data_IF_762096352469
#
_entry.id   IF_762096352469
#
_cell.length_a   1.000
_cell.length_b   1.000
_cell.length_c   1.000
_cell.angle_alpha   90.00
_cell.angle_beta   90.00
_cell.angle_gamma   90.00
#
_symmetry.space_group_name_H-M   'P 1'
#
loop_
_entity.id
_entity.type
_entity.pdbx_description
1 polymer ?
#
# COMPACT_ATOMS: atom_id res chain seq x y z
N UNK A 1 -17.13 -23.50 23.25
CA UNK A 1 -16.64 -23.41 22.24
C UNK A 1 -17.13 -22.07 21.63
N UNK A 2 -15.66 -21.29 21.87
CA UNK A 2 -15.41 -19.78 21.48
C UNK A 2 -15.94 -19.77 19.91
N UNK A 3 -17.38 -18.88 19.95
CA UNK A 3 -16.90 -18.51 18.51
C UNK A 3 -16.64 -17.26 18.16
N UNK A 4 -15.49 -17.24 16.63
CA UNK A 4 -15.11 -16.01 16.15
C UNK A 4 -15.74 -15.51 15.68
N UNK A 5 -15.53 -14.13 16.06
CA UNK A 5 -16.24 -12.85 15.36
C UNK A 5 -15.31 -12.08 14.75
N UNK A 6 -16.28 -11.30 14.10
CA UNK A 6 -15.21 -10.16 13.00
C UNK A 6 -14.87 -9.27 13.22
N UNK A 7 -13.77 -8.84 14.16
CA UNK A 7 -13.51 -7.52 14.75
C UNK A 7 -14.01 -6.15 14.00
N UNK A 8 -13.25 -5.87 12.79
CA UNK A 8 -13.04 -4.97 12.12
C UNK A 8 -13.07 -5.16 9.99
N UNK A 9 -13.46 -4.44 9.76
CA UNK A 9 -14.17 -4.31 8.15
C UNK A 9 -13.31 -3.28 7.59
N UNK A 10 -12.53 -3.16 6.25
CA UNK A 10 -12.14 -2.11 5.50
C UNK A 10 -12.57 -2.38 4.21
N UNK A 11 -13.54 -1.24 3.99
CA UNK A 11 -13.93 -1.61 2.44
C UNK A 11 -13.49 0.03 1.76
N UNK A 12 -13.59 -0.09 0.27
CA UNK A 12 -13.12 1.06 -0.43
C UNK A 12 -11.92 0.70 -1.41
N UNK A 13 -11.53 -0.07 -1.21
CA UNK A 13 -11.15 -1.01 -2.75
C UNK A 13 -11.64 -0.65 -4.23
N UNK A 14 -11.60 0.40 -4.81
CA UNK A 14 -12.48 0.39 -6.18
C UNK A 14 -12.22 -0.57 -7.53
N UNK A 15 -12.74 -1.81 -7.26
CA UNK A 15 -12.97 -2.78 -7.96
C UNK A 15 -13.22 -2.12 -9.90
N UNK A 16 -13.09 -0.77 -10.09
CA UNK A 16 -13.50 -0.81 -11.51
C UNK A 16 -13.29 -1.33 -12.84
N UNK A 17 -12.07 -2.63 -12.33
CA UNK A 17 -11.82 -3.62 -13.40
C UNK A 17 -12.06 -4.92 -12.35
N UNK A 18 -12.69 -5.23 -11.60
CA UNK A 18 -13.38 -6.47 -11.04
C UNK A 18 -12.03 -7.27 -10.60
N UNK A 19 -11.01 -6.22 -9.94
CA UNK A 19 -9.70 -7.06 -9.18
C UNK A 19 -10.41 -7.05 -7.53
N UNK A 20 -10.12 -8.76 -7.83
CA UNK A 20 -10.40 -9.15 -5.96
C UNK A 20 -9.25 -8.72 -5.37
N UNK A 21 -9.37 -8.38 -4.33
CA UNK A 21 -8.00 -7.96 -3.04
C UNK A 21 -7.15 -9.49 -3.24
N UNK A 22 -6.16 -9.01 -3.62
CA UNK A 22 -4.38 -10.47 -3.92
C UNK A 22 -3.89 -10.94 -2.89
N UNK A 23 -3.18 -9.28 -2.50
CA UNK A 23 -2.34 -9.55 -0.91
C UNK A 23 -2.52 -8.68 -0.21
N UNK A 24 -2.09 -8.70 1.11
CA UNK A 24 -2.19 -8.10 1.97
C UNK A 24 -0.83 -7.93 2.85
N UNK A 25 -0.46 -6.72 3.41
CA UNK A 25 0.56 -6.50 4.57
C UNK A 25 0.35 -5.84 5.62
N UNK A 26 0.42 -6.36 7.25
CA UNK A 26 0.19 -5.82 8.48
C UNK A 26 2.06 -5.42 8.44
N UNK A 27 1.73 -4.06 8.99
CA UNK A 27 2.77 -3.31 9.38
C UNK A 27 3.60 -4.00 11.03
N UNK A 28 4.74 -4.03 11.15
CA UNK A 28 5.12 -4.15 12.09
C UNK A 28 4.77 -3.74 13.84
N UNK A 29 4.61 -2.35 13.77
CA UNK A 29 4.03 -1.74 14.43
C UNK A 29 2.45 -1.82 14.97
N UNK A 30 1.92 -2.85 14.06
CA UNK A 30 0.31 -3.04 14.03
C UNK A 30 -0.75 -1.95 13.79
N UNK A 31 0.09 -0.55 13.34
CA UNK A 31 -0.68 0.55 13.31
C UNK A 31 -1.21 0.45 11.68
N UNK A 32 -0.95 -0.28 10.49
CA UNK A 32 -1.71 0.13 9.30
C UNK A 32 -1.46 -1.51 8.63
N UNK A 33 -2.37 -1.57 7.78
CA UNK A 33 -2.44 -2.94 6.64
C UNK A 33 -2.53 -2.06 5.38
N UNK A 34 -1.74 -3.00 4.40
CA UNK A 34 -1.20 -2.58 2.85
C UNK A 34 -2.46 -4.00 2.49
N UNK A 35 -3.16 -3.41 1.16
CA UNK A 35 -3.67 -4.15 0.52
C UNK A 35 -3.43 -4.12 -1.04
N UNK A 36 -3.36 -5.30 -2.02
CA UNK A 36 -3.57 -4.59 -3.25
C UNK A 36 -4.06 -5.37 -4.19
N UNK A 37 -4.39 -5.36 -4.95
CA UNK A 37 -5.31 -6.24 -6.17
C UNK A 37 -4.41 -6.61 -7.39
N UNK A 38 -4.57 -7.60 -7.90
CA UNK A 38 -3.71 -8.72 -8.92
C UNK A 38 -3.48 -7.76 -9.99
N UNK A 39 -3.95 -6.66 -10.18
CA UNK A 39 -3.59 -5.72 -11.48
C UNK A 39 -2.37 -4.67 -10.57
N UNK A 40 -2.81 -4.24 -9.83
CA UNK A 40 -1.77 -3.87 -8.75
C UNK A 40 -0.04 -4.45 -8.44
N UNK A 41 -0.11 -4.93 -7.58
CA UNK A 41 0.48 -5.77 -7.06
C UNK A 41 0.68 -7.10 -6.26
N UNK A 42 1.44 -8.13 -6.61
CA UNK A 42 1.65 -9.32 -6.13
C UNK A 42 2.50 -9.47 -5.01
N UNK A 43 3.12 -8.14 -4.29
CA UNK A 43 3.88 -8.82 -3.16
C UNK A 43 3.70 -7.20 -2.23
N UNK A 44 3.36 -7.59 -1.20
CA UNK A 44 4.05 -5.98 -0.23
C UNK A 44 4.68 -6.51 1.06
N UNK A 45 5.90 -6.27 1.51
CA UNK A 45 6.48 -6.30 2.32
C UNK A 45 6.84 -4.94 3.23
N UNK A 46 6.30 -4.69 4.64
CA UNK A 46 6.65 -3.64 5.26
C UNK A 46 8.34 -3.57 5.66
N UNK A 47 8.75 -3.17 6.08
CA UNK A 47 10.08 -2.75 7.00
C UNK A 47 10.15 -2.95 8.15
N UNK A 48 11.10 -3.21 8.89
CA UNK A 48 11.11 -3.67 10.89
C UNK A 48 10.44 -2.69 11.34
N UNK A 49 11.40 -1.60 10.70
CA UNK A 49 10.57 -0.10 11.45
C UNK A 49 9.64 0.58 11.27
N UNK A 50 8.38 0.05 10.50
CA UNK A 50 7.45 0.25 10.26
C UNK A 50 7.70 1.78 9.06
N UNK A 51 8.45 1.83 8.30
CA UNK A 51 8.64 3.30 8.01
C UNK A 51 8.45 3.28 6.40
N UNK A 52 8.50 1.89 5.63
CA UNK A 52 8.64 2.02 4.34
C UNK A 52 7.61 0.90 4.06
N UNK A 53 7.47 0.49 2.98
CA UNK A 53 6.76 -0.25 2.20
C UNK A 53 7.31 -0.72 0.80
N UNK A 54 7.44 -1.84 0.13
CA UNK A 54 8.11 -2.50 -0.83
C UNK A 54 7.01 -3.25 -1.03
N UNK A 55 6.82 -2.68 -2.63
CA UNK A 55 5.58 -3.79 -3.39
C UNK A 55 6.36 -4.41 -5.16
N UNK A 56 5.92 -5.64 -5.08
CA UNK A 56 5.97 -6.02 -6.64
C UNK A 56 5.23 -6.09 -7.29
N UNK A 57 5.18 -5.41 -8.11
CA UNK A 57 4.19 -4.88 -9.27
C UNK A 57 3.94 -5.92 -10.78
N UNK A 58 3.01 -5.76 -11.30
CA UNK A 58 2.62 -6.58 -12.08
C UNK A 58 3.39 -6.20 -13.32
N UNK A 59 3.97 -5.13 -13.89
CA UNK A 59 4.61 -4.21 -14.59
C UNK A 59 6.12 -4.84 -14.55
N UNK A 60 6.48 -5.97 -13.93
CA UNK A 60 7.78 -5.99 -13.75
C UNK A 60 8.86 -5.12 -12.94
N UNK A 61 8.39 -4.53 -11.41
CA UNK A 61 9.16 -3.48 -10.95
C UNK A 61 8.72 -3.65 -9.56
N UNK A 62 10.05 -3.28 -8.94
CA UNK A 62 9.91 -3.21 -7.29
C UNK A 62 9.65 -1.99 -7.21
N UNK A 63 8.57 -1.23 -5.98
CA UNK A 63 8.49 -0.20 -5.72
C UNK A 63 8.51 0.33 -4.00
N UNK A 64 9.86 1.00 -3.80
CA UNK A 64 9.74 1.40 -2.49
C UNK A 64 8.75 2.79 -2.47
N UNK A 65 7.88 2.88 -1.35
CA UNK A 65 7.14 4.03 -0.53
C UNK A 65 7.67 4.35 0.71
N UNK A 66 6.97 5.40 1.29
CA UNK A 66 7.15 5.90 2.51
C UNK A 66 5.63 5.14 3.24
N UNK A 67 5.79 5.03 4.32
CA UNK A 67 4.32 3.77 4.84
C UNK A 67 3.94 5.24 5.69
N UNK A 68 4.44 6.26 6.00
CA UNK A 68 3.76 6.89 6.85
C UNK A 68 3.19 8.44 6.09
N UNK A 69 2.32 8.60 5.38
CA UNK A 69 1.45 10.21 4.55
C UNK A 69 2.32 10.97 6.15
N UNK A 70 3.14 11.63 5.60
CA UNK A 70 3.34 13.15 6.62
C UNK A 70 1.84 13.69 6.64
N UNK A 71 1.61 14.04 8.06
CA UNK A 71 0.34 14.34 8.57
C UNK A 71 0.32 15.84 8.09
N UNK A 72 0.13 15.82 6.79
CA UNK A 72 0.24 17.51 6.44
C UNK A 72 -0.42 17.46 5.16
N UNK A 73 -1.08 16.24 4.56
CA UNK A 73 -1.38 16.39 3.22
C UNK A 73 -2.75 15.68 3.17
N UNK A 74 -3.90 16.50 3.95
CA UNK A 74 -5.22 15.89 3.45
C UNK A 74 -5.48 16.08 2.14
N UNK A 75 -5.17 14.88 1.55
CA UNK A 75 -5.77 14.56 0.22
C UNK A 75 -7.53 14.81 0.15
N UNK A 76 -7.47 16.16 0.26
CA UNK A 76 -9.10 16.76 -0.36
C UNK A 76 -9.10 15.57 -1.88
N UNK A 77 -9.63 15.25 -1.96
CA UNK A 77 -10.20 15.09 -3.44
C UNK A 77 -11.19 15.58 -3.59
N UNK A 78 -10.13 16.84 -4.36
CA UNK A 78 -11.36 18.26 -4.81
C UNK A 78 -11.57 18.38 -5.97
N UNK A 79 -12.33 17.52 -6.60
CA UNK A 79 -12.69 17.86 -7.99
C UNK A 79 -13.96 18.82 -7.73
N UNK A 80 -13.95 19.97 -7.39
CA UNK A 80 -14.98 21.13 -7.16
C UNK A 80 -14.36 22.71 -7.25
N UNK A 81 -15.00 23.39 -8.19
CA UNK A 81 -14.66 24.26 -7.99
C UNK A 81 -14.69 25.73 -7.28
N UNK A 82 -14.38 26.57 -6.72
CA UNK A 82 -14.32 27.89 -6.15
C UNK A 82 -15.13 27.94 -5.39
N UNK A 83 -15.30 28.17 -3.88
CA UNK A 83 -16.00 29.43 -3.06
C UNK A 83 -15.32 29.21 -1.68
N UNK A 84 -14.99 30.37 -1.03
CA UNK A 84 -14.94 30.77 0.37
C UNK A 84 -15.54 29.88 1.29
N UNK A 85 -14.42 30.21 2.29
CA UNK A 85 -14.91 30.61 3.46
C UNK A 85 -14.39 30.57 4.64
N UNK A 86 -14.16 31.10 5.95
CA UNK A 86 -13.40 31.22 7.45
C UNK A 86 -13.94 29.85 8.60
N UNK A 87 -13.41 29.64 9.11
CA UNK A 87 -14.21 29.18 10.50
C UNK A 87 -13.47 27.55 11.35
N UNK A 88 -12.47 28.10 12.38
CA UNK A 88 -13.04 27.19 13.59
C UNK A 88 -12.88 25.71 13.51
N UNK A 89 -11.60 25.56 14.71
CA UNK A 89 -11.87 24.11 14.94
C UNK A 89 -13.14 23.59 16.35
N UNK A 90 -13.59 22.74 16.04
CA UNK A 90 -12.83 21.79 17.32
C UNK A 90 -12.28 20.27 17.39
N UNK A 91 -11.61 19.95 18.28
CA UNK A 91 -11.08 18.72 18.96
C UNK A 91 -11.38 17.58 18.75
N UNK A 92 -11.34 16.35 18.38
CA UNK A 92 -11.73 14.85 18.24
C UNK A 92 -11.10 14.33 18.77
N UNK A 93 -11.73 13.60 20.08
CA UNK A 93 -10.54 12.25 20.48
C UNK A 93 -9.96 11.21 20.13
N UNK A 94 -8.86 10.99 19.83
CA UNK A 94 -7.98 9.92 19.68
C UNK A 94 -8.69 8.56 19.36
N UNK A 95 -9.02 7.74 18.55
CA UNK A 95 -9.63 6.75 18.42
C UNK A 95 -8.15 5.80 18.03
N UNK A 96 -7.65 4.63 18.45
CA UNK A 96 -6.86 3.73 17.87
C UNK A 96 -7.26 3.12 16.65
N UNK A 97 -7.80 4.18 15.35
CA UNK A 97 -7.98 3.30 14.52
C UNK A 97 -6.58 3.12 13.84
N UNK A 98 -6.25 1.81 13.58
CA UNK A 98 -5.53 1.11 12.60
C UNK A 98 -5.91 1.94 11.12
N UNK A 99 -4.65 2.73 10.71
CA UNK A 99 -5.04 3.68 9.48
C UNK A 99 -4.58 2.66 8.17
N UNK A 100 -5.91 2.84 7.22
CA UNK A 100 -5.40 1.94 5.82
C UNK A 100 -4.65 3.16 4.96
N UNK A 101 -3.39 3.15 5.48
CA UNK A 101 -2.74 3.43 3.64
C UNK A 101 -3.11 2.67 2.68
N UNK A 102 -4.09 3.40 2.07
CA UNK A 102 -4.55 2.60 0.88
C UNK A 102 -3.38 3.44 -0.16
N UNK A 103 -2.61 2.63 -0.49
CA UNK A 103 -1.50 3.05 -1.21
C UNK A 103 -2.50 3.55 -2.56
N UNK A 104 -3.07 3.94 -2.91
CA UNK A 104 -3.70 4.87 -4.56
C UNK A 104 -2.72 5.50 -4.75
N UNK A 105 -2.32 5.15 -6.19
CA UNK A 105 -1.32 5.19 -6.91
C UNK A 105 -1.04 6.51 -7.22
N UNK A 106 -0.98 7.60 -6.27
CA UNK A 106 -0.84 8.97 -6.19
C UNK A 106 0.99 9.30 -5.91
N UNK A 107 1.77 10.06 -6.73
CA UNK A 107 2.70 9.80 -6.49
C UNK A 107 3.74 10.37 -5.68
N UNK A 108 2.94 11.07 -4.70
CA UNK A 108 3.11 11.62 -3.57
C UNK A 108 4.15 10.40 -2.28
N UNK A 109 4.10 9.16 -2.04
CA UNK A 109 4.80 8.44 -1.50
C UNK A 109 5.71 7.74 -1.86
N UNK A 110 5.43 7.58 -3.41
CA UNK A 110 6.99 6.96 -4.15
C UNK A 110 8.12 7.29 -4.00
N UNK A 111 9.04 6.26 -3.19
CA UNK A 111 10.53 7.00 -3.15
C UNK A 111 10.85 6.42 -4.44
N UNK A 112 11.10 5.01 -5.10
CA UNK A 112 11.93 4.53 -5.82
C UNK A 112 11.20 3.33 -6.46
N UNK A 113 11.38 3.42 -8.13
CA UNK A 113 11.16 2.28 -8.70
C UNK A 113 12.19 1.41 -9.53
N UNK A 114 12.42 0.73 -9.04
CA UNK A 114 13.30 -0.40 -9.85
C UNK A 114 12.75 -1.43 -11.05
N UNK A 115 13.09 -1.38 -12.31
CA UNK A 115 12.17 -2.30 -13.40
C UNK A 115 13.32 -3.26 -13.01
N UNK A 116 12.54 -4.54 -13.44
CA UNK A 116 13.70 -5.78 -13.45
C UNK A 116 13.09 -5.96 -15.17
N UNK A 117 14.54 -6.83 -15.41
CA UNK A 117 14.53 -7.55 -17.00
C UNK A 117 13.21 -8.58 -17.37
N UNK A 118 11.83 -8.04 -17.27
CA UNK A 118 10.93 -9.04 -17.32
C UNK A 118 10.60 -10.31 -16.12
N UNK A 119 10.89 -9.76 -15.39
CA UNK A 119 11.03 -11.31 -13.79
C UNK A 119 9.60 -10.45 -13.04
N UNK A 120 8.88 -11.26 -13.22
CA UNK A 120 7.99 -10.83 -12.17
C UNK A 120 8.43 -11.73 -10.73
N UNK A 121 7.75 -10.51 -9.98
CA UNK A 121 8.26 -10.41 -8.57
C UNK A 121 7.38 -11.15 -7.80
N UNK A 122 7.29 -12.54 -7.57
CA UNK A 122 6.40 -13.54 -6.31
C UNK A 122 6.33 -13.79 -5.14
N UNK A 123 8.04 -13.11 -4.81
CA UNK A 123 8.35 -13.27 -3.32
C UNK A 123 9.18 -11.99 -3.10
N UNK A 124 9.26 -11.98 -2.09
CA UNK A 124 10.40 -10.53 -1.51
C UNK A 124 10.19 -10.33 0.07
N UNK A 125 11.03 -10.26 0.54
CA UNK A 125 11.24 -10.06 2.44
C UNK A 125 12.43 -8.56 2.51
N UNK A 126 12.25 -8.02 2.95
CA UNK A 126 12.67 -6.60 3.96
C UNK A 126 13.68 -7.66 5.04
N UNK A 127 15.15 -7.76 5.39
CA UNK A 127 15.56 -7.70 6.13
C UNK A 127 15.68 -6.63 7.57
N UNK A 128 16.48 -7.38 8.62
CA UNK A 128 16.76 -6.12 9.38
C UNK A 128 17.58 -5.70 9.18
N UNK A 129 18.62 -5.49 8.47
CA UNK A 129 19.62 -5.22 8.01
C UNK A 129 19.35 -3.77 6.93
N UNK A 130 18.13 -3.00 6.77
CA UNK A 130 17.63 -2.75 5.41
C UNK A 130 18.06 -2.91 4.07
N UNK A 131 18.06 -4.73 3.61
CA UNK A 131 18.00 -5.01 2.51
C UNK A 131 16.64 -5.45 2.31
N UNK A 132 16.46 -5.26 0.56
CA UNK A 132 15.24 -6.12 0.29
C UNK A 132 15.76 -7.28 -0.77
N UNK A 133 15.11 -8.59 -0.65
CA UNK A 133 15.60 -9.12 -1.37
C UNK A 133 14.32 -9.52 -2.32
N UNK A 134 14.34 -9.73 -3.61
CA UNK A 134 13.11 -10.05 -4.34
C UNK A 134 13.39 -11.07 -5.43
N UNK A 135 12.35 -12.08 -5.57
CA UNK A 135 13.18 -12.80 -6.42
C UNK A 135 11.66 -13.08 -7.53
N UNK A 136 11.69 -14.07 -8.48
CA UNK A 136 10.47 -14.47 -9.70
C UNK A 136 10.88 -14.89 -10.72
N UNK A 137 10.29 -15.63 -11.30
CA UNK A 137 10.22 -16.20 -12.93
C UNK A 137 10.77 -14.90 -13.63
N UNK A 138 11.72 -15.66 -14.45
CA UNK A 138 11.90 -14.43 -15.71
C UNK A 138 11.22 -14.98 -17.13
N UNK A 139 10.36 -13.92 -17.50
CA UNK A 139 9.51 -14.32 -18.68
C UNK A 139 9.98 -14.25 -20.22
N UNK A 140 10.58 -15.36 -20.68
CA UNK A 140 11.24 -15.27 -21.99
C UNK A 140 10.25 -14.52 -22.99
N UNK A 141 10.98 -13.27 -23.59
CA UNK A 141 9.64 -12.68 -25.06
C UNK A 141 9.34 -13.63 -26.05
N UNK A 142 9.92 -15.02 -26.21
CA UNK A 142 9.23 -15.99 -27.19
C UNK A 142 8.01 -16.69 -26.86
N UNK A 143 7.69 -16.72 -25.03
CA UNK A 143 6.98 -17.82 -24.87
C UNK A 143 5.34 -17.16 -24.07
N UNK A 144 4.98 -16.32 -25.45
CA UNK A 144 3.31 -15.56 -25.20
C UNK A 144 2.74 -16.05 -26.55
#
# INVERSE_FOLDING_TARGET
>A
MDRAATLRVHAGHLSDVGGDMYTLAFSPDGKYVATADSASAYLLAFSEEASMLVSGSAIWTVRCRESKAKEDDVLTNGNGNAASADGDAPSAKEKESIETCVCTAGRSYLLATFPTKRTLIVNGQVTPRNMCLVAGPYLNPEQR
#
